data_IF_742777089424
#
_entry.id   IF_742777089424
#
_cell.length_a   1.000
_cell.length_b   1.000
_cell.length_c   1.000
_cell.angle_alpha   90.00
_cell.angle_beta   90.00
_cell.angle_gamma   90.00
#
_symmetry.space_group_name_H-M   'P 1'
#
loop_
_entity.id
_entity.type
_entity.pdbx_description
1 polymer ?
#
# COMPACT_ATOMS: atom_id res chain seq x y z
N UNK A 1 35.06 -31.54 2.71
CA UNK A 1 34.45 -32.31 1.80
C UNK A 1 34.16 -31.29 0.88
N UNK A 2 33.17 -31.70 0.09
CA UNK A 2 31.78 -31.31 -0.04
C UNK A 2 31.66 -30.66 -1.38
N UNK A 3 31.94 -30.30 -2.89
CA UNK A 3 32.26 -29.85 -3.62
C UNK A 3 31.82 -30.31 -5.10
N UNK A 4 30.50 -31.42 -4.96
CA UNK A 4 29.97 -32.12 -6.01
C UNK A 4 28.63 -31.58 -6.25
N UNK A 5 28.33 -30.85 -5.88
CA UNK A 5 26.80 -30.24 -6.26
C UNK A 5 26.44 -28.80 -6.96
N UNK A 6 27.79 -28.78 -7.23
CA UNK A 6 27.41 -27.29 -7.96
C UNK A 6 26.74 -26.96 -9.55
N UNK A 7 26.93 -28.05 -10.04
CA UNK A 7 26.74 -27.68 -11.50
C UNK A 7 25.23 -28.45 -12.34
N UNK A 8 24.29 -28.18 -11.31
CA UNK A 8 22.66 -28.48 -11.72
C UNK A 8 22.09 -26.99 -11.32
N UNK A 9 22.56 -26.20 -12.40
CA UNK A 9 21.81 -24.75 -12.14
C UNK A 9 20.37 -24.94 -12.96
N UNK A 10 18.95 -25.04 -12.26
CA UNK A 10 17.64 -24.99 -13.02
C UNK A 10 17.17 -23.79 -13.57
N UNK A 11 16.54 -23.93 -14.30
CA UNK A 11 16.34 -22.90 -15.08
C UNK A 11 16.05 -21.90 -14.27
N UNK A 12 16.18 -20.05 -15.03
CA UNK A 12 15.63 -19.51 -14.13
C UNK A 12 14.20 -19.47 -14.13
N UNK A 13 13.35 -19.40 -15.41
CA UNK A 13 12.08 -19.89 -15.14
C UNK A 13 11.12 -20.91 -14.60
N UNK A 14 11.90 -21.85 -13.89
CA UNK A 14 11.79 -23.13 -12.90
C UNK A 14 11.71 -22.41 -11.76
N UNK A 15 13.05 -21.52 -11.31
CA UNK A 15 13.79 -21.04 -10.13
C UNK A 15 12.04 -19.84 -9.81
N UNK A 16 11.85 -19.46 -10.44
CA UNK A 16 10.69 -18.30 -10.80
C UNK A 16 9.57 -18.75 -9.78
N UNK A 17 8.76 -19.87 -10.78
CA UNK A 17 8.10 -20.74 -10.65
C UNK A 17 8.00 -21.79 -9.61
N UNK A 18 9.21 -21.92 -8.88
CA UNK A 18 9.33 -22.40 -7.87
C UNK A 18 9.41 -21.97 -6.65
N UNK A 19 10.05 -20.47 -6.64
CA UNK A 19 9.88 -20.02 -5.59
C UNK A 19 9.04 -18.83 -5.50
N UNK A 20 7.75 -18.64 -6.53
CA UNK A 20 6.33 -17.93 -6.67
C UNK A 20 4.93 -19.12 -6.05
N UNK A 21 5.72 -20.73 -6.29
CA UNK A 21 5.09 -21.88 -5.84
C UNK A 21 4.65 -21.86 -4.39
N UNK A 22 3.32 -21.79 -4.58
CA UNK A 22 2.83 -22.04 -2.80
C UNK A 22 3.26 -23.01 -1.81
N UNK A 23 3.36 -22.83 -0.50
CA UNK A 23 4.67 -23.54 0.27
C UNK A 23 3.96 -25.27 0.18
N UNK A 24 2.19 -25.32 0.37
CA UNK A 24 1.79 -26.78 0.48
C UNK A 24 2.17 -27.68 -1.15
N UNK A 25 2.64 -26.96 -1.91
CA UNK A 25 2.83 -27.76 -3.42
C UNK A 25 3.98 -27.83 -3.36
N UNK A 26 4.64 -26.82 -2.75
CA UNK A 26 6.20 -26.96 -2.66
C UNK A 26 6.51 -28.18 -1.85
N UNK A 27 5.69 -28.69 -0.90
CA UNK A 27 6.23 -29.67 0.10
C UNK A 27 5.55 -30.94 -0.73
N UNK A 28 4.56 -31.14 -1.34
CA UNK A 28 4.23 -32.00 -1.75
C UNK A 28 4.99 -32.52 -2.77
N UNK A 29 5.39 -31.93 -3.56
CA UNK A 29 6.36 -32.26 -4.75
C UNK A 29 8.00 -32.18 -4.20
N UNK A 30 8.10 -32.22 -2.90
CA UNK A 30 9.49 -32.26 -2.05
C UNK A 30 9.55 -33.44 -1.36
N UNK A 31 7.76 -33.75 -1.29
CA UNK A 31 7.73 -35.05 -0.52
C UNK A 31 7.76 -36.30 -1.83
N UNK A 32 6.90 -36.42 -2.28
CA UNK A 32 7.10 -36.88 -4.06
C UNK A 32 9.21 -37.16 -4.26
N UNK A 33 9.53 -36.40 -4.30
CA UNK A 33 10.92 -36.76 -4.86
C UNK A 33 11.89 -37.04 -3.69
N UNK A 34 11.76 -37.09 -2.36
CA UNK A 34 11.89 -37.95 -1.04
C UNK A 34 11.41 -39.10 -1.49
N UNK A 35 10.21 -39.55 -1.65
CA UNK A 35 9.68 -40.88 -2.09
C UNK A 35 9.91 -41.63 -3.09
N UNK A 36 10.46 -40.93 -4.25
CA UNK A 36 11.28 -41.63 -5.11
C UNK A 36 12.64 -41.68 -4.99
N UNK A 37 13.34 -40.80 -4.23
CA UNK A 37 14.74 -40.77 -3.54
C UNK A 37 15.10 -42.25 -2.56
N UNK A 38 13.95 -42.49 -1.94
CA UNK A 38 13.92 -43.67 -0.74
C UNK A 38 13.35 -44.99 -2.17
N UNK A 39 12.94 -45.06 -2.95
CA UNK A 39 12.24 -45.93 -3.63
C UNK A 39 13.30 -46.78 -4.35
N UNK A 40 14.39 -45.47 -4.60
CA UNK A 40 16.37 -45.98 -4.83
C UNK A 40 17.09 -46.40 -4.19
N UNK A 41 16.54 -46.60 -3.01
CA UNK A 41 18.04 -47.06 -1.78
C UNK A 41 17.76 -48.73 -2.17
N UNK A 42 18.96 -49.31 -2.04
CA UNK A 42 19.10 -50.63 -2.31
C UNK A 42 18.20 -51.56 -1.09
N UNK A 43 18.15 -50.62 -0.22
CA UNK A 43 17.46 -51.62 1.34
C UNK A 43 15.52 -51.15 1.51
N UNK A 44 14.98 -50.73 0.23
CA UNK A 44 13.79 -50.32 -0.04
C UNK A 44 13.47 -51.72 -0.67
N UNK A 45 12.47 -52.52 -0.48
CA UNK A 45 11.95 -53.44 -0.40
C UNK A 45 10.74 -52.95 -1.83
N UNK A 46 11.00 -52.94 -3.30
CA UNK A 46 10.14 -52.54 -4.52
C UNK A 46 8.47 -53.35 -4.28
N UNK A 47 8.31 -54.24 -3.74
CA UNK A 47 6.98 -54.92 -4.03
C UNK A 47 6.27 -54.60 -2.37
N UNK A 48 6.63 -53.80 -1.81
CA UNK A 48 5.91 -53.43 -0.51
C UNK A 48 6.02 -51.32 -0.74
N UNK A 49 6.91 -51.22 -1.13
CA UNK A 49 6.69 -49.58 -1.54
C UNK A 49 5.42 -48.86 -1.83
N UNK A 50 5.06 -47.60 -1.15
CA UNK A 50 3.87 -46.83 -1.73
C UNK A 50 4.50 -45.63 -1.45
N UNK A 51 3.58 -44.49 -2.36
CA UNK A 51 4.19 -42.95 -2.15
C UNK A 51 3.08 -42.88 -1.24
N UNK A 52 3.79 -41.41 -0.52
CA UNK A 52 2.88 -40.98 0.01
C UNK A 52 1.35 -40.28 -0.62
N UNK A 53 1.92 -39.81 -1.42
CA UNK A 53 1.22 -39.41 -3.03
C UNK A 53 0.67 -40.26 -3.54
N UNK A 54 -0.61 -40.44 -4.20
CA UNK A 54 -0.32 -41.80 -4.94
C UNK A 54 -1.18 -40.93 -6.55
N UNK A 55 -1.50 -39.69 -6.87
CA UNK A 55 -1.52 -38.74 -7.88
C UNK A 55 -1.32 -37.32 -7.37
N UNK A 56 -0.05 -37.58 -7.74
CA UNK A 56 0.33 -35.90 -7.24
C UNK A 56 0.23 -34.91 -8.23
N UNK A 57 -0.67 -34.75 -9.60
CA UNK A 57 -1.04 -34.18 -10.41
C UNK A 57 -2.36 -33.76 -9.84
N UNK A 58 -2.86 -34.19 -9.65
CA UNK A 58 -4.43 -34.24 -8.76
C UNK A 58 -4.79 -33.78 -7.52
N UNK A 59 -3.34 -34.12 -7.06
CA UNK A 59 -3.21 -33.71 -5.28
C UNK A 59 -2.50 -32.10 -5.69
N UNK A 60 -1.91 -31.41 -6.47
CA UNK A 60 -1.12 -29.77 -6.82
C UNK A 60 -2.57 -29.35 -6.83
N UNK A 61 -3.59 -29.54 -8.11
CA UNK A 61 -4.30 -28.72 -8.41
C UNK A 61 -5.37 -28.83 -6.91
N UNK A 62 -5.56 -29.21 -6.52
CA UNK A 62 -6.47 -29.65 -5.02
C UNK A 62 -5.90 -28.20 -4.79
N UNK A 63 -4.53 -28.77 -4.21
CA UNK A 63 -3.93 -27.69 -3.04
C UNK A 63 -3.47 -25.92 -3.54
N UNK A 64 -3.71 -26.06 -5.20
CA UNK A 64 -3.73 -24.56 -5.51
C UNK A 64 -5.28 -24.45 -5.52
N UNK A 65 -6.82 -24.57 -5.76
CA UNK A 65 -7.58 -25.02 -5.13
C UNK A 65 -7.97 -24.45 -4.01
N UNK A 66 -7.25 -25.07 -3.02
CA UNK A 66 -7.69 -24.86 -1.45
C UNK A 66 -7.11 -23.23 -1.18
N UNK A 67 -5.42 -23.39 -2.02
CA UNK A 67 -4.66 -21.76 -1.47
C UNK A 67 -5.45 -20.76 -2.51
N UNK A 68 -5.99 -20.92 -3.52
CA UNK A 68 -7.14 -19.66 -3.85
C UNK A 68 -8.26 -19.16 -3.56
N UNK A 69 -8.83 -20.49 -2.56
CA UNK A 69 -10.02 -20.46 -1.41
C UNK A 69 -9.22 -19.50 -0.57
N UNK A 70 -8.26 -19.74 0.05
CA UNK A 70 -7.84 -19.50 0.83
C UNK A 70 -8.00 -17.66 1.15
N UNK A 71 -7.02 -17.39 0.02
CA UNK A 71 -6.82 -16.10 -0.21
C UNK A 71 -7.72 -15.43 -0.77
N UNK A 72 -8.97 -16.01 -1.04
CA UNK A 72 -10.29 -15.46 -1.16
C UNK A 72 -11.02 -14.63 -0.27
N UNK A 73 -10.83 -15.75 0.97
CA UNK A 73 -11.34 -15.64 2.50
C UNK A 73 -10.92 -14.42 3.03
N UNK A 74 -9.08 -14.46 3.15
CA UNK A 74 -8.49 -13.81 3.83
C UNK A 74 -8.59 -12.72 3.32
N UNK A 75 -8.83 -12.09 2.16
CA UNK A 75 -9.25 -11.05 1.23
C UNK A 75 -10.65 -10.46 1.63
N UNK A 76 -11.50 -11.22 1.54
CA UNK A 76 -12.85 -10.88 1.98
C UNK A 76 -13.02 -10.29 3.02
N UNK A 77 -12.66 -10.82 4.52
CA UNK A 77 -12.14 -10.70 5.67
C UNK A 77 -11.39 -9.19 5.84
N UNK A 78 -10.62 -9.41 5.22
CA UNK A 78 -9.76 -7.78 5.18
C UNK A 78 -10.38 -6.75 4.40
N UNK A 79 -11.22 -6.39 3.28
CA UNK A 79 -12.27 -6.14 2.33
C UNK A 79 -13.67 -5.28 3.15
N UNK A 80 -14.12 -6.40 3.99
CA UNK A 80 -15.04 -5.94 5.18
C UNK A 80 -14.97 -5.33 5.96
N UNK A 81 -13.88 -5.50 6.73
CA UNK A 81 -13.09 -4.74 7.98
C UNK A 81 -12.99 -3.12 7.83
N UNK A 82 -12.34 -3.05 6.13
CA UNK A 82 -12.14 -2.13 5.77
C UNK A 82 -13.43 -1.09 5.26
N UNK A 83 -14.37 -1.78 5.49
CA UNK A 83 -15.62 -1.25 4.77
C UNK A 83 -16.46 -0.92 6.20
N UNK A 84 -16.62 -1.65 7.17
CA UNK A 84 -16.74 -1.88 8.94
C UNK A 84 -15.73 -0.72 9.53
N UNK A 85 -15.01 -0.31 9.08
CA UNK A 85 -14.04 0.95 9.47
C UNK A 85 -14.45 2.35 8.99
N UNK A 86 -14.78 2.49 7.63
CA UNK A 86 -14.72 3.50 6.89
C UNK A 86 -16.17 3.74 6.88
N UNK A 87 -17.07 2.96 6.94
CA UNK A 87 -18.43 3.47 7.85
C UNK A 87 -18.45 4.01 8.71
N UNK A 88 -17.73 3.69 10.23
CA UNK A 88 -18.01 3.64 11.39
C UNK A 88 -17.17 5.03 11.46
N UNK A 89 -16.07 5.54 10.51
CA UNK A 89 -15.84 6.88 10.42
C UNK A 89 -16.44 8.07 9.80
N UNK A 90 -17.24 7.53 8.78
CA UNK A 90 -18.39 8.27 8.19
C UNK A 90 -19.68 8.11 8.97
N UNK A 91 -20.01 7.59 10.10
CA UNK A 91 -20.81 7.84 10.94
C UNK A 91 -20.53 8.95 12.53
N UNK A 92 -19.05 8.88 13.02
CA UNK A 92 -18.02 9.66 13.50
C UNK A 92 -18.21 11.54 13.01
N UNK A 93 -17.97 11.04 11.89
CA UNK A 93 -17.77 12.65 10.90
C UNK A 93 -19.18 13.09 10.87
N UNK A 94 -20.74 12.56 10.60
CA UNK A 94 -21.58 13.39 10.46
C UNK A 94 -22.38 13.52 11.62
N UNK A 95 -21.53 12.58 12.91
CA UNK A 95 -22.10 12.82 14.04
C UNK A 95 -21.54 14.18 14.34
N UNK A 96 -19.84 14.46 14.53
CA UNK A 96 -19.58 15.74 14.77
C UNK A 96 -20.55 16.70 14.60
N UNK A 97 -20.62 16.35 12.75
CA UNK A 97 -20.96 17.52 12.24
C UNK A 97 -23.01 17.63 12.77
N UNK A 98 -23.14 17.13 13.30
CA UNK A 98 -25.13 17.44 13.67
C UNK A 98 -24.14 17.88 15.01
N UNK A 99 -23.34 17.66 15.73
CA UNK A 99 -23.23 18.44 16.92
C UNK A 99 -22.89 19.74 17.21
N UNK A 100 -21.66 20.02 16.17
CA UNK A 100 -21.23 21.60 15.94
C UNK A 100 -22.19 22.23 15.47
N UNK A 101 -22.92 21.87 14.64
CA UNK A 101 -24.19 22.32 13.63
C UNK A 101 -25.55 23.14 15.00
N UNK A 102 -25.64 22.28 15.77
CA UNK A 102 -26.52 22.03 16.84
C UNK A 102 -26.01 22.83 18.06
N UNK A 103 -24.76 22.99 18.48
CA UNK A 103 -24.10 24.06 19.18
C UNK A 103 -24.08 25.55 18.39
N UNK A 104 -23.82 25.65 17.33
CA UNK A 104 -23.45 27.04 16.50
C UNK A 104 -25.23 27.41 16.48
N UNK A 105 -26.03 26.62 16.66
CA UNK A 105 -27.46 27.31 16.65
C UNK A 105 -27.82 27.50 17.83
N UNK A 106 -27.90 26.90 18.89
CA UNK A 106 -27.67 27.49 19.90
C UNK A 106 -27.27 28.70 20.68
N UNK A 107 -25.79 28.31 20.21
CA UNK A 107 -25.55 29.82 20.66
C UNK A 107 -26.10 31.05 20.09
N UNK A 108 -26.52 30.50 18.93
CA UNK A 108 -27.16 32.38 17.77
C UNK A 108 -28.32 32.55 18.57
N UNK A 109 -28.99 31.40 18.47
CA UNK A 109 -30.71 31.73 19.75
C UNK A 109 -30.10 32.20 20.80
N UNK A 110 -29.24 31.63 21.76
CA UNK A 110 -28.78 32.40 22.89
C UNK A 110 -28.58 33.69 22.93
N UNK A 111 -27.73 34.19 21.80
CA UNK A 111 -27.05 35.51 21.56
C UNK A 111 -28.76 36.72 21.18
N UNK A 112 -29.49 36.36 20.79
CA UNK A 112 -30.59 36.84 20.25
C UNK A 112 -31.62 36.74 21.37
N UNK A 113 -31.32 35.80 22.17
CA UNK A 113 -32.38 36.43 23.36
C UNK A 113 -32.24 37.37 24.24
N UNK A 114 -30.46 37.00 24.11
CA UNK A 114 -29.83 38.31 25.10
C UNK A 114 -29.96 39.77 24.62
N UNK A 115 -30.02 39.68 23.49
CA UNK A 115 -30.16 41.27 22.49
C UNK A 115 -31.61 41.85 22.73
N UNK A 116 -32.29 40.63 22.67
CA UNK A 116 -34.01 40.85 22.71
C UNK A 116 -34.53 41.30 23.92
N UNK A 117 -33.69 40.82 25.34
CA UNK A 117 -33.50 41.22 26.45
C UNK A 117 -33.15 42.46 27.09
N UNK A 118 -31.86 42.88 26.52
CA UNK A 118 -31.17 44.04 26.63
C UNK A 118 -31.66 44.99 26.09
N UNK A 119 -32.34 45.01 24.72
CA UNK A 119 -33.81 45.58 24.27
C UNK A 119 -34.71 46.39 25.22
N UNK A 120 -35.07 44.97 25.28
CA UNK A 120 -36.69 44.93 26.11
C UNK A 120 -36.49 45.66 27.63
N UNK A 121 -35.45 45.62 27.97
CA UNK A 121 -35.20 46.19 29.72
C UNK A 121 -34.96 47.82 29.37
N UNK A 122 -34.37 48.15 28.40
CA UNK A 122 -33.91 49.55 28.10
C UNK A 122 -35.22 49.98 27.45
N UNK A 123 -36.23 49.53 26.81
CA UNK A 123 -37.37 50.52 26.64
C UNK A 123 -38.28 50.35 27.71
N UNK A 124 -38.27 49.52 28.99
CA UNK A 124 -39.08 49.63 30.17
C UNK A 124 -38.24 51.04 30.80
N UNK A 125 -37.06 50.93 30.96
CA UNK A 125 -36.56 52.16 31.99
C UNK A 125 -36.87 53.36 31.23
N UNK A 126 -37.10 53.31 30.20
CA UNK A 126 -37.40 54.65 28.90
C UNK A 126 -38.86 54.96 29.72
N UNK A 127 -39.60 54.29 29.80
CA UNK A 127 -41.07 54.51 29.91
C UNK A 127 -41.56 54.36 31.35
N UNK A 128 -40.93 53.71 32.06
CA UNK A 128 -40.58 54.65 33.96
C UNK A 128 -40.01 55.52 34.04
N UNK A 129 -38.94 55.85 33.32
CA UNK A 129 -38.60 57.49 33.14
C UNK A 129 -39.41 58.40 32.87
N UNK A 130 -39.98 58.46 31.61
CA UNK A 130 -41.16 59.16 31.59
C UNK A 130 -42.56 59.08 32.22
N UNK A 131 -42.97 57.65 33.18
CA UNK A 131 -43.79 57.93 34.05
C UNK A 131 -43.68 58.57 35.26
N UNK A 132 -42.13 58.73 35.78
CA UNK A 132 -41.81 59.41 36.63
C UNK A 132 -41.46 60.93 36.83
N UNK A 133 -40.98 61.28 35.71
CA UNK A 133 -41.15 62.36 35.10
C UNK A 133 -42.86 63.30 34.67
N UNK A 134 -43.73 62.37 34.78
CA UNK A 134 -44.69 63.11 34.59
C UNK A 134 -45.56 63.36 35.92
N UNK A 135 -45.21 62.65 36.96
CA UNK A 135 -45.23 62.90 38.04
C UNK A 135 -44.68 64.01 38.80
N UNK A 136 -43.71 64.40 38.29
CA UNK A 136 -42.79 65.72 38.97
C UNK A 136 -42.95 66.93 38.45
N UNK A 137 -44.00 67.20 37.69
CA UNK A 137 -44.24 68.90 36.71
C UNK A 137 -45.55 69.40 37.55
N UNK A 138 -45.69 68.79 39.23
CA UNK A 138 -46.95 68.78 39.77
C UNK A 138 -46.32 69.61 41.29
N UNK A 139 -45.38 70.09 41.48
CA UNK A 139 -44.86 70.98 42.49
C UNK A 139 -43.61 71.53 42.18
N UNK A 140 -43.79 72.94 41.70
CA UNK A 140 -42.26 73.74 42.04
C UNK A 140 -42.70 75.25 41.85
N UNK A 141 -42.85 75.39 43.61
CA UNK A 141 -42.37 76.90 44.05
C UNK A 141 -42.32 76.24 45.96
N UNK A 142 -41.00 76.73 46.31
CA UNK A 142 -40.11 78.33 46.29
C UNK A 142 -38.59 77.79 46.45
N UNK A 143 -37.50 78.23 45.82
CA UNK A 143 -36.87 79.38 45.98
C UNK A 143 -36.43 79.45 47.67
N UNK A 144 -35.29 79.61 48.61
CA UNK A 144 -34.44 80.18 47.52
C UNK A 144 -32.86 80.15 48.65
N UNK A 145 -31.52 80.58 48.27
CA UNK A 145 -30.51 80.72 49.16
C UNK A 145 -29.83 79.59 50.36
N UNK A 146 -28.53 79.63 50.43
CA UNK A 146 -27.24 80.59 49.79
C UNK A 146 -25.97 79.30 50.43
N UNK A 147 -24.82 78.96 49.04
CA UNK A 147 -23.70 79.10 49.47
C UNK A 147 -22.92 78.76 50.15
N UNK A 148 -21.72 78.25 49.57
CA UNK A 148 -20.18 78.22 49.48
C UNK A 148 -19.99 77.31 48.22
N UNK A 149 -18.33 77.89 48.36
CA UNK A 149 -17.26 77.02 47.64
C UNK A 149 -17.38 75.99 46.92
N UNK A 150 -16.72 75.88 45.48
CA UNK A 150 -16.20 76.56 44.23
C UNK A 150 -15.52 76.38 43.49
N UNK A 151 -15.62 77.53 42.20
CA UNK A 151 -14.97 76.66 41.00
C UNK A 151 -15.45 75.81 39.98
N UNK A 152 -15.75 76.02 39.00
CA UNK A 152 -16.06 75.05 37.73
C UNK A 152 -14.61 75.70 36.84
N UNK A 153 -13.87 74.99 36.07
CA UNK A 153 -14.52 74.46 34.39
C UNK A 153 -13.31 73.64 33.33
N UNK A 154 -13.69 72.94 32.70
CA UNK A 154 -14.71 73.11 31.70
C UNK A 154 -14.28 72.37 30.23
N UNK A 155 -15.49 71.48 30.07
CA UNK A 155 -14.97 70.40 28.49
C UNK A 155 -14.46 69.89 28.15
N UNK A 156 -14.49 68.66 27.74
CA UNK A 156 -15.15 68.12 26.47
C UNK A 156 -13.83 68.20 25.22
N UNK A 157 -14.45 67.03 24.30
CA UNK A 157 -14.34 65.68 24.01
C UNK A 157 -12.82 65.48 23.34
N UNK A 158 -12.81 64.34 23.03
CA UNK A 158 -13.41 63.13 22.02
C UNK A 158 -12.66 61.66 21.82
N UNK A 159 -13.34 60.59 21.23
CA UNK A 159 -13.29 59.74 20.46
C UNK A 159 -12.37 58.99 20.68
N UNK A 160 -12.60 57.25 19.81
CA UNK A 160 -12.27 56.30 19.54
C UNK A 160 -11.23 55.47 20.74
N UNK A 161 -11.40 53.67 21.03
CA UNK A 161 -10.93 52.90 21.19
C UNK A 161 -10.67 51.86 20.28
N UNK A 162 -9.04 51.91 20.66
CA UNK A 162 -8.13 50.67 19.71
C UNK A 162 -7.57 49.90 21.33
N UNK A 163 -7.16 48.92 20.82
CA UNK A 163 -6.57 47.83 21.40
C UNK A 163 -5.10 47.08 21.36
N UNK A 164 -4.13 47.68 22.34
CA UNK A 164 -3.00 47.38 22.29
C UNK A 164 -2.59 45.85 22.83
N UNK A 165 -1.68 45.71 22.00
CA UNK A 165 -0.80 44.25 22.30
C UNK A 165 0.45 44.61 23.40
N UNK A 166 1.03 43.52 24.52
CA UNK A 166 1.52 42.23 24.23
C UNK A 166 2.64 41.88 25.12
N UNK A 167 2.22 41.16 26.05
CA UNK A 167 3.76 40.33 26.49
C UNK A 167 5.19 40.91 27.20
N UNK A 168 5.36 40.61 28.32
CA UNK A 168 6.44 40.23 28.48
C UNK A 168 6.46 40.49 30.40
N UNK A 169 7.15 39.27 30.90
CA UNK A 169 8.45 38.32 31.28
C UNK A 169 8.83 37.50 32.22
N UNK A 170 9.65 36.83 31.99
CA UNK A 170 10.66 36.22 33.12
C UNK A 170 10.30 34.98 33.67
N UNK A 171 10.67 34.00 34.20
CA UNK A 171 11.90 33.50 33.82
C UNK A 171 12.81 32.15 34.90
N UNK A 172 13.47 30.93 33.66
CA UNK A 172 14.20 30.17 34.33
C UNK A 172 15.29 29.43 33.18
N UNK A 173 16.24 29.04 33.65
CA UNK A 173 17.54 29.13 33.06
C UNK A 173 18.27 27.44 33.16
N UNK A 174 18.96 26.81 32.41
CA UNK A 174 19.87 26.21 32.25
C UNK A 174 19.69 25.55 30.76
N UNK A 175 20.54 25.55 30.11
CA UNK A 175 22.40 24.91 30.12
C UNK A 175 22.29 23.57 29.70
N UNK A 176 22.66 22.92 28.67
CA UNK A 176 23.83 23.38 27.64
C UNK A 176 24.66 22.61 26.78
N UNK A 177 25.14 23.21 25.77
CA UNK A 177 25.83 22.70 24.39
C UNK A 177 25.22 21.84 23.45
N UNK A 178 25.74 21.83 21.86
CA UNK A 178 26.88 22.31 21.59
C UNK A 178 26.44 22.51 19.80
N UNK A 179 27.48 23.36 19.10
CA UNK A 179 26.98 24.49 18.12
C UNK A 179 27.86 23.88 17.22
N UNK A 180 28.11 23.70 15.60
CA UNK A 180 29.12 23.94 14.35
C UNK A 180 28.28 23.64 13.51
N UNK A 181 27.87 24.90 12.33
CA UNK A 181 28.61 25.59 11.57
C UNK A 181 29.38 25.66 10.19
N UNK A 182 28.45 26.35 9.22
CA UNK A 182 29.27 26.86 8.30
C UNK A 182 29.18 26.44 6.92
N UNK A 183 28.37 26.48 5.65
CA UNK A 183 28.98 27.03 4.13
C UNK A 183 27.83 27.77 3.69
N UNK A 184 28.58 29.10 2.92
CA UNK A 184 27.58 29.73 1.94
C UNK A 184 27.36 29.30 0.76
N UNK A 185 26.48 30.17 -0.45
CA UNK A 185 26.89 30.16 -1.40
C UNK A 185 25.43 29.75 -2.34
N UNK A 186 24.95 29.63 -3.18
CA UNK A 186 24.85 31.40 -4.23
C UNK A 186 23.49 31.53 -4.21
N UNK A 187 22.84 33.03 -4.81
CA UNK A 187 22.13 33.77 -5.47
C UNK A 187 21.64 33.20 -7.01
N UNK A 188 20.80 33.55 -7.34
CA UNK A 188 20.42 33.82 -8.85
C UNK A 188 18.82 34.03 -8.80
N UNK A 189 18.76 35.13 -9.74
CA UNK A 189 17.07 35.83 -10.00
C UNK A 189 15.66 35.57 -9.41
N UNK A 190 14.96 36.71 -9.88
CA UNK A 190 13.45 36.86 -9.65
C UNK A 190 13.29 37.34 -10.53
N UNK A 191 12.46 37.24 -11.61
CA UNK A 191 11.52 37.86 -12.48
C UNK A 191 10.28 37.47 -13.07
N UNK A 192 9.50 37.90 -14.05
CA UNK A 192 8.17 37.88 -14.12
C UNK A 192 7.98 36.85 -15.50
N UNK A 193 7.23 35.99 -15.07
CA UNK A 193 5.55 35.68 -15.66
C UNK A 193 5.49 36.61 -17.59
N UNK A 194 4.72 35.48 -18.29
CA UNK A 194 3.21 35.99 -18.70
C UNK A 194 3.02 34.54 -20.01
N UNK A 195 1.89 34.44 -19.93
CA UNK A 195 0.56 33.26 -20.46
C UNK A 195 1.00 32.52 -21.61
N UNK A 196 0.82 31.27 -21.51
CA UNK A 196 0.70 30.66 -22.76
C UNK A 196 0.16 29.06 -22.86
N UNK A 197 -1.14 28.86 -22.14
CA UNK A 197 -1.61 27.58 -21.63
C UNK A 197 -1.92 26.87 -22.93
N UNK A 198 -2.50 27.50 -23.74
CA UNK A 198 -3.90 26.83 -24.91
C UNK A 198 -2.26 26.06 -26.19
N UNK A 199 -1.11 26.72 -26.06
CA UNK A 199 -0.16 25.57 -27.39
C UNK A 199 0.03 24.40 -27.03
N UNK A 200 0.73 24.08 -25.40
CA UNK A 200 0.70 23.01 -24.74
C UNK A 200 0.13 21.53 -24.95
N UNK A 201 -0.93 22.18 -25.19
CA UNK A 201 -2.14 20.72 -25.24
C UNK A 201 -2.24 20.47 -26.44
N UNK A 202 -2.17 21.57 -27.61
CA UNK A 202 -2.11 20.44 -29.32
C UNK A 202 -1.08 19.66 -29.54
N UNK A 203 -0.01 20.21 -28.75
CA UNK A 203 1.48 19.51 -28.86
C UNK A 203 1.18 18.41 -27.97
N UNK A 204 0.86 18.39 -26.78
CA UNK A 204 0.74 16.79 -26.09
C UNK A 204 -0.25 15.91 -26.53
N UNK A 205 -1.07 16.64 -27.68
CA UNK A 205 -1.81 15.39 -28.06
C UNK A 205 -1.50 15.00 -29.49
N UNK A 206 -0.35 15.91 -30.06
CA UNK A 206 -0.18 15.47 -31.77
C UNK A 206 1.20 14.65 -31.61
N UNK A 207 1.82 15.29 -30.03
CA UNK A 207 2.80 13.68 -29.54
C UNK A 207 3.00 12.28 -29.20
N UNK A 208 1.75 12.23 -28.35
CA UNK A 208 1.25 11.17 -27.97
C UNK A 208 0.83 10.35 -28.83
N UNK A 209 -0.54 11.01 -30.04
CA UNK A 209 -0.66 10.46 -31.35
C UNK A 209 0.80 9.62 -31.91
N UNK A 210 1.57 10.56 -32.27
CA UNK A 210 3.12 9.85 -32.84
C UNK A 210 3.84 8.98 -32.39
N UNK A 211 3.70 8.77 -31.12
CA UNK A 211 4.44 7.94 -30.21
C UNK A 211 3.95 7.02 -29.43
N UNK A 212 1.76 6.82 -29.92
CA UNK A 212 1.23 5.77 -30.00
C UNK A 212 1.45 4.72 -31.41
N UNK A 213 1.62 5.76 -32.44
CA UNK A 213 2.42 5.15 -33.94
C UNK A 213 3.12 4.85 -33.78
N UNK A 214 4.35 5.37 -32.89
CA UNK A 214 5.87 4.57 -33.01
C UNK A 214 6.13 3.67 -31.98
N UNK A 215 5.26 3.34 -31.20
CA UNK A 215 5.67 1.92 -30.38
C UNK A 215 4.39 1.30 -31.16
N UNK A 216 4.09 1.41 -32.01
CA UNK A 216 3.47 0.13 -32.95
C UNK A 216 3.97 -0.01 -34.09
N UNK A 217 4.90 0.37 -34.75
CA UNK A 217 5.65 0.62 -35.66
C UNK A 217 7.17 0.75 -35.12
N UNK A 218 6.85 0.28 -33.81
CA UNK A 218 8.47 -0.91 -33.44
C UNK A 218 8.79 -2.28 -33.39
N UNK A 219 8.31 -2.96 -34.34
CA UNK A 219 8.94 -3.88 -35.25
C UNK A 219 9.75 -4.47 -34.49
N UNK A 220 9.62 -4.80 -33.30
CA UNK A 220 10.12 -6.33 -32.77
C UNK A 220 9.34 -7.85 -33.64
N UNK A 221 8.60 -7.15 -34.26
CA UNK A 221 7.40 -8.29 -34.43
C UNK A 221 7.93 -9.19 -35.80
N UNK A 222 9.35 -9.56 -36.21
CA UNK A 222 9.67 -10.33 -37.30
C UNK A 222 10.56 -10.67 -36.68
N UNK A 223 11.66 -9.75 -37.03
CA UNK A 223 13.38 -10.70 -36.74
C UNK A 223 13.43 -11.33 -34.96
N UNK A 224 12.97 -10.43 -34.39
CA UNK A 224 12.59 -11.66 -33.23
C UNK A 224 11.71 -12.64 -33.02
N UNK A 225 10.84 -12.79 -33.69
CA UNK A 225 10.13 -14.27 -33.93
C UNK A 225 10.86 -15.21 -34.98
N UNK A 226 11.71 -14.59 -35.94
CA UNK A 226 12.21 -15.36 -36.55
C UNK A 226 13.53 -16.16 -35.73
N UNK A 227 14.45 -14.97 -34.90
CA UNK A 227 14.98 -15.30 -33.88
C UNK A 227 14.24 -16.74 -32.95
N UNK A 228 13.59 -16.52 -32.31
CA UNK A 228 12.77 -17.33 -31.57
C UNK A 228 12.47 -18.46 -32.18
N UNK A 229 12.07 -18.77 -33.31
CA UNK A 229 11.92 -20.07 -34.36
C UNK A 229 13.09 -20.42 -34.32
N UNK A 230 14.18 -20.09 -35.07
CA UNK A 230 15.57 -20.56 -34.77
C UNK A 230 15.90 -20.91 -33.83
N UNK A 231 15.61 -20.66 -32.44
CA UNK A 231 16.00 -20.70 -31.43
C UNK A 231 15.31 -22.07 -30.81
N UNK A 232 13.52 -22.42 -31.01
CA UNK A 232 12.83 -23.67 -30.69
C UNK A 232 13.59 -24.86 -31.40
N UNK A 233 13.59 -24.49 -32.91
CA UNK A 233 14.29 -25.43 -34.14
C UNK A 233 15.73 -26.15 -33.66
N UNK A 234 16.43 -25.04 -33.32
CA UNK A 234 18.11 -26.00 -32.85
C UNK A 234 17.38 -26.17 -31.66
N UNK A 235 16.64 -26.12 -30.20
CA UNK A 235 16.13 -26.95 -29.12
C UNK A 235 15.44 -28.08 -29.41
N UNK A 236 14.33 -28.28 -30.58
CA UNK A 236 14.25 -29.46 -30.49
C UNK A 236 14.81 -30.44 -31.55
N UNK A 237 16.09 -30.03 -32.67
CA UNK A 237 17.19 -30.47 -32.92
C UNK A 237 18.26 -31.30 -32.17
N UNK A 238 18.68 -30.53 -31.12
CA UNK A 238 19.18 -31.00 -30.22
C UNK A 238 19.06 -32.27 -29.03
N UNK A 239 17.37 -31.61 -28.67
CA UNK A 239 16.80 -32.32 -27.94
C UNK A 239 16.56 -33.79 -28.69
N UNK A 240 16.24 -33.66 -30.00
CA UNK A 240 16.12 -34.64 -30.65
C UNK A 240 16.93 -35.56 -30.84
N UNK A 241 18.39 -35.18 -31.39
CA UNK A 241 19.88 -35.93 -31.23
C UNK A 241 19.96 -36.51 -29.82
N UNK A 242 19.82 -35.87 -28.85
CA UNK A 242 19.88 -36.30 -27.57
C UNK A 242 18.98 -37.39 -26.80
N UNK A 243 18.28 -37.62 -26.94
CA UNK A 243 16.88 -38.69 -27.13
C UNK A 243 17.42 -39.65 -28.47
N UNK A 244 18.38 -39.78 -29.31
CA UNK A 244 18.05 -40.18 -30.02
C UNK A 244 19.67 -41.00 -29.47
N UNK A 245 20.66 -40.82 -29.26
CA UNK A 245 21.80 -41.48 -28.76
C UNK A 245 21.62 -41.63 -27.15
N UNK A 246 20.71 -41.34 -26.28
CA UNK A 246 20.17 -42.08 -25.15
C UNK A 246 19.54 -43.01 -25.59
N UNK A 247 18.77 -43.50 -26.31
CA UNK A 247 18.75 -44.70 -26.54
C UNK A 247 19.05 -45.61 -27.39
N UNK A 248 20.36 -45.00 -27.94
CA UNK A 248 21.12 -45.62 -28.79
C UNK A 248 22.40 -46.71 -27.33
N UNK A 249 22.50 -45.95 -26.67
CA UNK A 249 23.59 -45.94 -25.80
C UNK A 249 22.91 -47.08 -24.47
N UNK A 250 21.27 -46.58 -24.68
CA UNK A 250 20.21 -47.86 -23.58
C UNK A 250 20.34 -49.37 -24.53
N UNK A 251 19.80 -48.82 -25.69
CA UNK A 251 19.83 -50.29 -26.38
C UNK A 251 21.34 -50.98 -26.31
N UNK A 252 22.32 -50.28 -26.76
CA UNK A 252 23.58 -51.07 -26.31
C UNK A 252 24.56 -51.29 -25.32
N UNK A 253 23.53 -50.95 -23.99
CA UNK A 253 24.13 -50.90 -23.11
C UNK A 253 22.84 -52.69 -22.69
N UNK A 254 21.54 -52.60 -22.85
CA UNK A 254 20.86 -53.83 -22.84
C UNK A 254 21.35 -54.97 -24.16
N UNK A 255 21.86 -54.61 -25.16
CA UNK A 255 22.20 -55.74 -25.70
C UNK A 255 23.64 -56.17 -25.07
N UNK A 256 24.63 -55.44 -24.83
CA UNK A 256 26.07 -56.06 -23.44
C UNK A 256 25.37 -56.93 -22.62
N UNK A 257 24.22 -56.12 -21.58
CA UNK A 257 23.97 -57.07 -20.73
C UNK A 257 23.29 -58.10 -20.87
N UNK A 258 21.91 -58.28 -21.40
CA UNK A 258 21.72 -59.37 -22.19
C UNK A 258 22.66 -60.56 -23.23
N UNK A 259 23.83 -60.14 -23.72
CA UNK A 259 24.81 -60.99 -24.57
C UNK A 259 25.96 -61.65 -23.10
N UNK A 260 25.96 -60.75 -22.20
CA UNK A 260 26.70 -61.41 -20.79
C UNK A 260 26.01 -62.06 -20.30
N UNK A 261 24.72 -61.63 -19.53
CA UNK A 261 23.63 -62.85 -18.54
C UNK A 261 23.94 -64.13 -19.73
N UNK A 262 23.22 -64.13 -20.78
CA UNK A 262 23.18 -65.02 -21.82
C UNK A 262 24.87 -66.25 -21.58
N UNK A 263 26.41 -65.71 -21.93
CA UNK A 263 27.32 -66.21 -21.81
C UNK A 263 27.81 -66.50 -20.70
N UNK A 264 27.06 -66.13 -19.26
CA UNK A 264 27.36 -66.60 -18.58
C UNK A 264 26.38 -67.93 -17.91
N UNK A 265 25.34 -68.03 -18.50
CA UNK A 265 24.62 -69.24 -18.43
C UNK A 265 25.27 -70.44 -19.16
N UNK A 266 26.22 -70.10 -20.23
CA UNK A 266 26.84 -71.16 -21.35
C UNK A 266 28.07 -71.58 -20.03
N UNK A 267 28.47 -70.31 -19.41
CA UNK A 267 29.93 -70.66 -18.30
C UNK A 267 29.84 -71.38 -17.29
N UNK A 268 28.71 -71.32 -16.80
CA UNK A 268 27.98 -71.71 -15.81
C UNK A 268 27.46 -73.48 -16.21
N UNK A 269 27.15 -73.77 -17.35
CA UNK A 269 26.50 -74.60 -17.93
C UNK A 269 27.75 -76.11 -17.94
N UNK A 270 28.84 -75.31 -18.60
CA UNK A 270 29.64 -75.69 -19.22
C UNK A 270 30.95 -76.36 -18.57
N UNK A 271 30.58 -75.58 -17.42
CA UNK A 271 31.74 -75.84 -16.26
C UNK A 271 31.41 -77.39 -15.16
N UNK A 272 29.97 -77.45 -15.09
CA UNK A 272 29.13 -78.73 -14.62
C UNK A 272 29.43 -79.86 -15.06
N UNK A 273 29.06 -79.68 -16.66
CA UNK A 273 29.34 -80.70 -17.80
C UNK A 273 29.95 -81.49 -17.67
N UNK A 274 31.31 -80.96 -17.41
CA UNK A 274 33.28 -81.31 -17.51
C UNK A 274 33.49 -81.81 -16.12
N UNK A 275 32.30 -81.73 -14.76
CA UNK A 275 32.47 -82.41 -13.57
C UNK A 275 31.77 -83.95 -13.29
N UNK A 276 31.19 -84.16 -13.86
CA UNK A 276 30.86 -86.06 -14.05
C UNK A 276 31.93 -86.75 -14.43
#
# INVERSE_FOLDING_TARGET
>A
MDDTMSSYSFSHQFYQRWTCAPEPIRAAITQELKDITTLLQNDTPFESFVFNTHDLDTHIDELYENHEAEQAIAKAITDKKAEEQATAEKQQREEQQKIKAAEDARLKESARLKEAADTAQKEQQKTEQIAAEKNNLADKTTAMNTNDASDSESLSIDNTVEKNQNVEKSAATQSSSENKTISEHANVANDKHINDDHSIKAVNDKASAAIKLALKDAKLSTTHQEMIRELEMQIDDYLSEQMMLMSENLKSWLRAEVTQNLSEDEAVTDKESKKS
#
